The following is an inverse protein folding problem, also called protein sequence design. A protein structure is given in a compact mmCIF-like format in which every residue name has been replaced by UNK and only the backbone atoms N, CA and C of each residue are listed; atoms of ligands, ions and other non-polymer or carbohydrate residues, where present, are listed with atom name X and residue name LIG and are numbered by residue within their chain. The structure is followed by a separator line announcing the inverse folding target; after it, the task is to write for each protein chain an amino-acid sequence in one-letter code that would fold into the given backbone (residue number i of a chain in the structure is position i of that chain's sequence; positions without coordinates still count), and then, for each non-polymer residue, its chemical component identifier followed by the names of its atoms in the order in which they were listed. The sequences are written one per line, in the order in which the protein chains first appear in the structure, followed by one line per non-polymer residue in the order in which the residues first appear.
data_IF_954562858622
#
_entry.id   IF_954562858622
#
_cell.length_a   1.000
_cell.length_b   1.000
_cell.length_c   1.000
_cell.angle_alpha   90.00
_cell.angle_beta   90.00
_cell.angle_gamma   90.00
#
_symmetry.space_group_name_H-M   'P 1'
#
loop_
_entity.id
_entity.type
_entity.pdbx_description
1 polymer ?
#
# COMPACT_ATOMS: atom_id res chain seq x y z
N UNK A 1 19.73 5.66 -12.17
CA UNK A 1 19.29 5.08 -12.77
C UNK A 1 17.73 4.61 -11.26
N UNK A 2 16.73 4.50 -11.72
CA UNK A 2 15.46 4.93 -11.16
C UNK A 2 15.33 3.25 -10.71
N UNK A 3 15.16 3.21 -9.22
CA UNK A 3 15.42 1.85 -8.27
C UNK A 3 13.80 0.68 -7.95
N UNK A 4 12.96 2.20 -8.31
CA UNK A 4 11.80 1.37 -7.80
C UNK A 4 10.72 1.19 -8.74
N UNK A 5 9.76 0.39 -8.30
CA UNK A 5 8.75 0.05 -9.71
C UNK A 5 7.47 0.66 -9.45
N UNK A 6 7.71 1.94 -9.22
CA UNK A 6 6.79 3.09 -9.30
C UNK A 6 6.38 3.09 -10.88
N UNK A 7 5.56 4.26 -11.57
CA UNK A 7 5.35 4.86 -12.36
C UNK A 7 6.21 6.58 -12.88
N UNK A 8 6.61 6.77 -11.49
CA UNK A 8 7.69 7.64 -11.45
C UNK A 8 8.82 7.79 -10.37
N UNK A 9 10.03 8.49 -10.52
CA UNK A 9 10.75 8.69 -10.14
C UNK A 9 10.53 9.20 -8.56
N UNK A 10 11.27 8.46 -7.77
CA UNK A 10 11.09 8.63 -6.32
C UNK A 10 10.98 10.23 -6.11
N UNK A 11 11.80 11.34 -6.74
CA UNK A 11 11.78 12.92 -5.78
C UNK A 11 10.99 13.55 -6.93
N UNK A 12 9.90 13.03 -7.16
CA UNK A 12 8.66 13.37 -8.04
C UNK A 12 7.42 12.82 -8.10
N UNK A 13 7.56 11.46 -7.25
CA UNK A 13 6.66 10.98 -6.54
C UNK A 13 5.31 11.46 -5.94
N UNK A 14 5.47 12.00 -4.65
CA UNK A 14 4.65 12.64 -3.97
C UNK A 14 3.65 14.24 -4.04
N UNK A 15 4.67 14.43 -5.68
CA UNK A 15 3.64 15.21 -6.35
C UNK A 15 2.58 14.88 -7.65
N UNK A 16 3.16 13.50 -8.04
CA UNK A 16 2.41 13.38 -9.16
C UNK A 16 1.70 12.09 -9.14
N UNK A 17 1.91 11.36 -7.79
CA UNK A 17 1.03 10.47 -7.64
C UNK A 17 -0.39 10.48 -7.12
N UNK A 18 -0.63 11.64 -7.26
CA UNK A 18 -2.11 11.64 -6.67
C UNK A 18 -3.20 12.43 -8.14
N UNK A 19 -2.03 12.65 -8.66
CA UNK A 19 -2.80 13.03 -10.65
C UNK A 19 -3.05 11.36 -10.96
N UNK A 20 -2.87 10.45 -10.71
CA UNK A 20 -2.59 8.98 -11.36
C UNK A 20 -3.47 8.32 -10.31
N UNK A 21 -3.97 8.25 -8.80
CA UNK A 21 -4.43 7.54 -8.11
C UNK A 21 -5.69 8.38 -7.38
N UNK A 22 -6.85 8.30 -8.31
CA UNK A 22 -8.57 8.82 -7.15
C UNK A 22 -7.91 8.84 -6.10
N UNK A 23 -8.70 10.00 -5.59
CA UNK A 23 -8.60 9.82 -3.84
C UNK A 23 -7.05 9.18 -2.56
N UNK A 24 -6.11 9.27 -3.80
CA UNK A 24 -4.74 8.73 -2.81
C UNK A 24 -5.07 9.23 -1.46
N UNK A 25 -5.24 10.85 -1.03
CA UNK A 25 -4.84 11.36 0.40
C UNK A 25 -5.94 10.03 1.18
N UNK A 26 -7.05 9.91 1.20
CA UNK A 26 -8.43 8.92 1.63
C UNK A 26 -7.85 7.63 2.08
N UNK A 27 -6.95 6.48 1.21
CA UNK A 27 -6.52 5.87 1.71
C UNK A 27 -5.32 6.07 3.21
N UNK A 28 -4.68 7.05 3.02
CA UNK A 28 -4.29 7.36 4.53
C UNK A 28 -5.30 7.69 5.74
N UNK A 29 -6.32 8.49 5.37
CA UNK A 29 -7.10 8.90 6.06
C UNK A 29 -7.92 7.71 6.42
N UNK A 30 -8.23 6.66 5.99
CA UNK A 30 -8.98 5.57 6.29
C UNK A 30 -8.18 4.89 7.25
N UNK A 31 -6.83 4.62 6.89
CA UNK A 31 -6.02 3.78 7.61
C UNK A 31 -5.91 4.72 8.92
N UNK A 32 -5.73 5.54 8.93
CA UNK A 32 -5.69 6.24 10.29
C UNK A 32 -6.78 6.24 11.36
N UNK A 33 -7.92 6.09 10.79
CA UNK A 33 -9.50 6.10 11.48
C UNK A 33 -10.08 4.82 11.74
N UNK A 34 -9.18 3.81 10.91
CA UNK A 34 -9.30 2.72 11.31
C UNK A 34 -8.79 1.72 12.40
N UNK A 35 -7.71 2.64 12.61
CA UNK A 35 -6.59 2.37 13.83
C UNK A 35 -7.15 3.41 14.85
N UNK A 36 -7.46 4.43 15.10
CA UNK A 36 -8.26 5.55 15.78
C UNK A 36 -9.33 4.37 16.27
N UNK A 37 -9.80 3.89 15.91
CA UNK A 37 -11.43 3.15 15.60
C UNK A 37 -11.22 1.69 16.62
N UNK A 38 -9.36 1.44 16.33
CA UNK A 38 -9.41 0.09 17.36
C UNK A 38 -8.56 0.35 18.17
N UNK A 39 -8.39 1.37 18.80
CA UNK A 39 -8.34 1.66 20.45
C UNK A 39 -6.89 2.09 20.91
N UNK A 40 -5.93 1.28 19.96
CA UNK A 40 -4.65 0.79 19.98
C UNK A 40 -3.83 2.28 20.80
N UNK A 41 -2.77 1.98 21.77
CA UNK A 41 -1.68 2.72 21.83
C UNK A 41 -0.53 2.00 22.24
N UNK A 42 0.17 3.67 22.15
CA UNK A 42 2.03 2.68 22.15
C UNK A 42 2.45 2.18 21.26
N UNK A 43 1.60 2.14 19.95
CA UNK A 43 2.02 1.31 18.65
C UNK A 43 3.62 1.31 17.85
N UNK A 44 3.43 -0.40 17.96
CA UNK A 44 4.26 -0.41 16.92
C UNK A 44 3.96 -0.91 15.76
N UNK A 45 4.25 0.47 14.18
CA UNK A 45 4.00 0.10 13.68
C UNK A 45 4.99 -0.06 12.04
N UNK A 46 4.77 -1.57 11.29
CA UNK A 46 5.08 -1.74 10.28
C UNK A 46 4.81 -0.78 8.91
N UNK A 47 5.37 -0.18 8.24
CA UNK A 47 4.98 0.11 6.78
C UNK A 47 5.67 -0.75 5.79
N UNK A 48 5.21 -1.32 5.12
CA UNK A 48 5.73 -2.16 4.14
C UNK A 48 5.62 -2.05 2.54
N UNK A 49 6.93 -1.47 1.60
CA UNK A 49 6.58 -0.58 0.64
C UNK A 49 6.47 1.06 0.92
N UNK A 50 6.99 1.26 1.55
CA UNK A 50 6.63 2.19 2.45
C UNK A 50 6.85 3.80 1.39
N UNK A 51 7.79 3.29 0.47
CA UNK A 51 8.05 4.39 -0.14
C UNK A 51 8.51 5.55 0.42
N UNK A 52 7.85 6.68 0.17
CA UNK A 52 8.87 7.84 0.67
C UNK A 52 8.15 8.27 2.52
N UNK A 53 7.82 7.72 2.68
CA UNK A 53 7.21 7.91 4.24
C UNK A 53 6.28 8.31 4.25
N UNK A 54 5.22 8.68 3.45
CA UNK A 54 3.98 9.89 3.39
C UNK A 54 3.03 9.40 4.17
N UNK A 55 2.97 8.16 4.62
CA UNK A 55 1.75 7.41 5.89
C UNK A 55 2.34 7.73 6.29
N UNK A 56 3.60 7.46 7.52
CA UNK A 56 4.20 7.67 8.66
C UNK A 56 4.23 8.80 8.99
N UNK A 57 4.14 9.95 7.95
CA UNK A 57 4.20 11.06 8.29
C UNK A 57 3.15 11.97 8.38
N UNK A 58 1.97 11.62 8.25
CA UNK A 58 0.51 11.67 8.28
C UNK A 58 0.09 11.21 9.39
N UNK A 59 0.69 10.11 9.86
CA UNK A 59 0.48 9.37 11.48
C UNK A 59 1.09 9.99 12.22
N UNK A 60 1.92 10.94 12.46
CA UNK A 60 2.91 11.62 13.20
C UNK A 60 2.55 12.57 13.25
N UNK A 61 1.49 13.41 12.23
CA UNK A 61 0.74 14.84 11.98
C UNK A 61 -0.21 14.84 13.46
N UNK A 62 -0.88 13.87 13.59
CA UNK A 62 -1.94 13.13 14.36
C UNK A 62 -1.68 12.48 15.33
N UNK A 63 -0.69 12.13 15.87
CA UNK A 63 -0.12 10.70 16.88
C UNK A 63 1.05 11.00 17.27
N UNK A 64 1.35 11.10 18.71
CA UNK A 64 3.17 11.00 19.06
C UNK A 64 3.24 9.87 19.73
N UNK A 65 2.57 8.70 19.85
CA UNK A 65 2.02 7.23 20.76
C UNK A 65 2.82 6.24 19.51
N UNK A 66 4.14 6.90 18.59
CA UNK A 66 3.90 5.40 17.41
C UNK A 66 5.49 5.22 17.39
N UNK A 67 5.56 4.04 17.36
CA UNK A 67 7.05 4.02 16.54
C UNK A 67 6.85 3.14 15.28
N UNK A 68 7.88 3.90 14.03
CA UNK A 68 7.88 3.22 12.79
C UNK A 68 8.83 1.83 12.70
N UNK A 69 8.43 1.18 11.62
CA UNK A 69 9.57 0.43 10.99
C UNK A 69 9.13 0.81 9.79
N UNK A 70 9.86 1.26 8.38
CA UNK A 70 9.90 1.90 7.27
C UNK A 70 10.64 0.30 6.45
N UNK A 71 10.10 -0.37 5.57
CA UNK A 71 10.52 -1.38 4.77
C UNK A 71 10.19 -0.73 3.49
N UNK A 72 11.14 -0.62 2.39
CA UNK A 72 10.96 -0.56 0.71
C UNK A 72 12.40 -1.08 0.22
N UNK A 73 12.12 -2.01 -0.95
CA UNK A 73 13.31 -2.25 -1.83
C UNK A 73 13.90 -0.70 -2.43
N UNK A 74 13.22 -0.33 -2.66
CA UNK A 74 14.06 0.80 -3.14
C UNK A 74 14.70 1.87 -1.79
N UNK A 75 16.34 1.98 -1.92
CA UNK A 75 17.12 2.81 -1.53
C UNK A 75 16.99 4.09 -1.47
N UNK A 76 16.57 4.75 -3.10
CA UNK A 76 15.85 6.43 -2.68
C UNK A 76 14.67 6.33 -2.62
N UNK A 77 13.95 6.01 -2.97
CA UNK A 77 12.64 5.85 -1.78
C UNK A 77 12.62 6.11 -0.08
N UNK A 78 13.33 5.55 0.36
CA UNK A 78 14.20 5.67 1.75
C UNK A 78 14.79 6.27 2.68
N UNK A 79 15.64 6.94 1.10
CA UNK A 79 16.40 8.29 1.96
C UNK A 79 15.52 9.19 1.75
N UNK A 80 14.59 9.39 0.80
CA UNK A 80 13.21 10.68 1.17
C UNK A 80 12.81 10.56 2.04
N UNK A 81 12.43 9.48 2.38
CA UNK A 81 11.16 8.81 4.22
C UNK A 81 12.39 9.34 5.00
N UNK A 82 13.49 8.76 4.92
CA UNK A 82 14.39 9.25 6.17
C UNK A 82 14.98 11.02 6.17
N UNK A 83 14.39 11.75 5.68
CA UNK A 83 14.82 13.27 5.26
C UNK A 83 13.15 13.61 5.82
N UNK A 84 12.72 13.16 5.10
CA UNK A 84 10.86 13.69 5.47
C UNK A 84 10.94 13.47 6.90
N UNK A 85 11.02 12.26 7.91
CA UNK A 85 10.79 12.04 9.12
C UNK A 85 11.75 12.41 9.87
N UNK A 86 12.52 12.95 9.39
CA UNK A 86 13.67 13.77 10.32
C UNK A 86 13.58 13.81 11.59
N UNK A 87 14.16 13.42 13.05
CA UNK A 87 13.70 13.62 14.58
C UNK A 87 12.39 12.80 14.69
N UNK A 88 12.15 12.26 14.17
CA UNK A 88 11.02 10.77 14.10
C UNK A 88 11.76 9.81 15.31
N UNK A 89 10.61 8.89 15.71
CA UNK A 89 10.99 7.46 16.20
C UNK A 89 11.15 6.37 14.84
N UNK A 90 11.79 5.85 13.89
CA UNK A 90 11.38 5.08 13.37
C UNK A 90 12.66 4.37 13.13
N UNK A 91 12.79 2.94 12.44
CA UNK A 91 13.77 2.07 12.28
C UNK A 91 13.64 2.04 10.64
N UNK A 92 14.46 1.59 10.02
CA UNK A 92 14.27 1.64 8.41
C UNK A 92 15.17 0.35 7.85
N UNK A 93 14.81 -0.39 7.38
CA UNK A 93 14.98 -1.70 6.44
C UNK A 93 15.10 -1.27 4.89
N UNK A 94 15.94 -1.84 4.04
CA UNK A 94 15.83 -1.94 2.64
C UNK A 94 15.67 -2.84 2.47
N UNK A 95 14.43 -3.56 2.28
CA UNK A 95 13.72 -4.91 2.17
C UNK A 95 12.52 -5.06 1.70
N UNK A 96 12.23 -5.72 1.12
CA UNK A 96 11.21 -5.88 -0.07
C UNK A 96 9.92 -6.86 1.14
N UNK A 97 8.51 -6.73 0.80
CA UNK A 97 7.97 -7.53 1.96
C UNK A 97 8.10 -8.90 1.93
N UNK A 98 8.06 -9.38 0.89
CA UNK A 98 8.37 -11.19 0.54
C UNK A 98 9.58 -11.56 1.11
N UNK A 99 10.59 -10.74 1.42
CA UNK A 99 12.21 -11.24 1.94
C UNK A 99 11.88 -10.44 4.05
N UNK A 100 10.91 -9.96 4.22
CA UNK A 100 10.89 -9.80 5.90
C UNK A 100 10.99 -11.12 6.63
N UNK A 101 11.06 -10.93 7.91
CA UNK A 101 11.18 -12.53 9.01
C UNK A 101 11.22 -12.08 9.97
N UNK A 102 10.44 -10.64 10.49
CA UNK A 102 9.50 -10.03 11.36
C UNK A 102 8.51 -11.15 11.86
N UNK A 103 8.66 -11.15 13.48
CA UNK A 103 7.80 -12.41 13.81
C UNK A 103 6.77 -11.33 15.41
N UNK A 104 5.73 -11.28 15.23
CA UNK A 104 5.20 -10.96 16.78
C UNK A 104 5.79 -10.19 17.14
N UNK A 105 5.92 -8.90 16.16
CA UNK A 105 6.87 -7.62 16.35
C UNK A 105 6.11 -6.43 16.86
N UNK A 106 4.67 -6.09 15.97
CA UNK A 106 3.88 -4.82 15.34
C UNK A 106 2.57 -5.18 15.61
N UNK A 107 1.90 -3.96 16.26
CA UNK A 107 0.43 -4.20 16.87
C UNK A 107 -0.01 -4.06 15.30
N UNK A 108 0.17 -3.05 13.97
CA UNK A 108 -0.28 -2.65 12.72
C UNK A 108 0.64 -2.84 11.76
N UNK A 109 0.45 -3.40 10.67
CA UNK A 109 1.50 -3.48 9.57
C UNK A 109 0.63 -3.14 8.36
N UNK A 110 1.26 -2.07 7.88
CA UNK A 110 0.68 -1.09 6.68
C UNK A 110 1.13 -1.99 5.02
N UNK A 111 0.61 -1.68 4.34
CA UNK A 111 0.97 -2.03 2.64
C UNK A 111 0.43 -1.49 1.79
N UNK A 112 0.50 0.23 1.47
CA UNK A 112 0.08 0.99 0.30
C UNK A 112 0.72 0.71 -0.71
N UNK A 113 -0.06 0.22 -2.05
CA UNK A 113 0.27 0.44 -3.20
C UNK A 113 1.03 -0.47 -3.18
N UNK A 114 2.03 -1.51 -2.65
CA UNK A 114 2.68 -1.99 -2.79
C UNK A 114 3.19 -3.77 -3.03
N UNK A 115 1.77 -4.21 -3.23
CA UNK A 115 1.69 -5.93 -2.92
C UNK A 115 1.18 -5.91 -4.83
N UNK A 116 0.62 -5.01 -5.41
CA UNK A 116 0.33 -5.47 -6.23
C UNK A 116 1.35 -5.63 -7.73
N UNK A 117 2.81 -4.52 -6.88
CA UNK A 117 3.73 -5.49 -8.09
C UNK A 117 4.21 -6.44 -8.06
N UNK A 118 3.67 -7.17 -6.94
CA UNK A 118 4.30 -8.91 -6.73
C UNK A 118 3.74 -10.00 -7.62
N UNK A 119 4.47 -10.79 -7.96
CA UNK A 119 3.67 -11.48 -8.64
C UNK A 119 2.96 -12.57 -7.89
N UNK A 120 2.27 -13.87 -8.07
CA UNK A 120 1.02 -14.36 -7.17
C UNK A 120 1.95 -14.72 -6.45
N UNK A 121 3.04 -15.37 -6.47
CA UNK A 121 3.51 -16.64 -5.02
C UNK A 121 4.34 -15.48 -4.32
N UNK A 122 5.10 -14.36 -5.01
CA UNK A 122 5.33 -13.12 -4.19
C UNK A 122 4.47 -12.79 -3.13
N UNK A 123 3.12 -12.51 -3.54
CA UNK A 123 2.23 -11.70 -2.76
C UNK A 123 2.15 -12.77 -2.15
N UNK A 124 1.68 -14.08 -2.22
CA UNK A 124 1.46 -14.93 -1.06
C UNK A 124 2.61 -14.66 0.23
N UNK A 125 3.68 -15.28 -0.10
CA UNK A 125 4.78 -14.71 0.61
C UNK A 125 5.02 -13.61 1.24
N UNK A 126 4.41 -12.24 0.65
CA UNK A 126 4.64 -11.00 1.45
C UNK A 126 3.20 -10.97 2.27
N UNK A 127 2.71 -11.29 2.04
CA UNK A 127 0.79 -11.23 2.80
C UNK A 127 1.48 -12.36 3.76
N UNK A 128 1.59 -13.70 4.35
CA UNK A 128 1.97 -14.55 5.28
C UNK A 128 3.62 -13.75 5.74
N UNK A 129 4.59 -13.03 5.90
CA UNK A 129 5.31 -12.13 6.23
C UNK A 129 4.63 -10.99 6.99
N UNK A 130 3.21 -10.46 6.27
CA UNK A 130 2.78 -9.70 7.06
C UNK A 130 1.92 -9.81 8.82
N UNK A 131 1.16 -11.16 8.00
CA UNK A 131 0.61 -12.23 9.35
C UNK A 131 1.83 -12.44 10.47
N UNK A 132 2.95 -13.12 9.85
CA UNK A 132 3.76 -13.34 10.76
C UNK A 132 4.32 -11.99 11.41
N UNK A 133 4.49 -10.74 10.58
CA UNK A 133 5.16 -9.62 11.71
C UNK A 133 4.20 -8.68 13.04
N UNK A 134 2.84 -9.49 12.85
CA UNK A 134 2.06 -9.03 13.54
C UNK A 134 2.13 -9.48 14.73
N UNK A 135 1.39 -9.09 15.98
CA UNK A 135 1.09 -9.97 17.55
C UNK A 135 0.09 -9.97 17.08
N UNK A 136 -0.63 -11.19 18.06
CA UNK A 136 -1.81 -11.69 18.41
C UNK A 136 -3.36 -10.25 18.55
N UNK A 137 -3.75 -10.22 18.00
CA UNK A 137 -5.09 -9.37 18.16
C UNK A 137 -4.28 -8.16 16.65
N UNK A 138 -3.04 -8.17 16.40
CA UNK A 138 -2.60 -6.76 16.03
C UNK A 138 -3.87 -6.83 14.23
N UNK A 139 -3.11 -5.50 13.54
CA UNK A 139 -4.04 -5.13 12.35
C UNK A 139 -3.28 -4.79 11.05
N UNK A 140 -3.61 -5.73 10.19
CA UNK A 140 -3.34 -5.09 8.96
C UNK A 140 -4.00 -4.59 7.95
N UNK A 141 -3.54 -3.96 7.14
CA UNK A 141 -4.12 -2.76 6.20
C UNK A 141 -2.99 -2.76 4.68
N UNK A 142 -4.17 -3.27 3.91
CA UNK A 142 -3.29 -2.52 2.43
C UNK A 142 -4.56 -2.47 1.91
N UNK A 143 -4.05 -1.64 0.62
CA UNK A 143 -4.45 -0.62 -0.24
C UNK A 143 -3.98 -1.25 -1.62
N UNK A 144 -4.59 -1.59 -2.70
CA UNK A 144 -4.31 -2.03 -3.99
C UNK A 144 -5.09 -1.48 -4.94
N UNK A 145 -4.09 -2.32 -6.20
CA UNK A 145 -4.87 -2.07 -7.45
C UNK A 145 -5.74 -3.80 -7.71
N UNK A 146 -6.72 -3.43 -7.61
CA UNK A 146 -7.75 -4.54 -8.28
C UNK A 146 -8.37 -4.80 -9.86
N UNK A 147 -8.56 -6.02 -9.87
CA UNK A 147 -9.56 -5.82 -11.30
C UNK A 147 -10.98 -6.34 -10.57
N UNK A 148 -11.81 -6.38 -11.74
CA UNK A 148 -13.40 -6.36 -11.58
C UNK A 148 -13.27 -8.02 -11.97
N UNK A 149 -14.49 -8.60 -11.63
CA UNK A 149 -14.66 -9.83 -11.25
C UNK A 149 -14.85 -10.52 -12.72
N UNK A 150 -15.20 -9.66 -14.15
CA UNK A 150 -15.81 -9.89 -15.52
C UNK A 150 -14.89 -8.94 -16.08
N UNK A 151 -14.84 -9.32 -17.45
CA UNK A 151 -13.73 -8.72 -18.78
C UNK A 151 -14.16 -7.46 -18.89
N UNK A 152 -15.82 -7.34 -18.76
CA UNK A 152 -17.13 -6.84 -19.64
C UNK A 152 -16.82 -5.74 -18.60
N UNK A 153 -16.78 -5.98 -16.83
CA UNK A 153 -16.43 -4.61 -15.49
C UNK A 153 -15.32 -3.98 -15.80
N UNK A 154 -14.02 -4.96 -15.69
CA UNK A 154 -13.07 -4.41 -16.20
C UNK A 154 -12.15 -3.49 -17.31
N UNK A 155 -13.11 -3.65 -18.33
CA UNK A 155 -12.77 -2.63 -19.40
C UNK A 155 -13.73 -1.51 -18.82
N UNK A 156 -14.88 -1.66 -18.50
CA UNK A 156 -15.63 -0.38 -17.93
C UNK A 156 -15.28 0.82 -16.79
N UNK A 157 -14.20 -0.42 -15.68
CA UNK A 157 -13.55 0.25 -14.78
C UNK A 157 -11.99 0.99 -15.29
N UNK A 158 -11.73 0.41 -16.36
CA UNK A 158 -10.45 1.18 -16.67
C UNK A 158 -10.58 1.97 -17.57
N UNK A 159 -11.79 2.23 -18.62
CA UNK A 159 -12.03 3.26 -19.08
C UNK A 159 -12.42 4.41 -18.37
N UNK A 160 -12.97 4.33 -17.61
CA UNK A 160 -13.89 4.82 -16.07
C UNK A 160 -12.27 5.90 -15.61
N UNK A 161 -10.76 4.83 -15.16
CA UNK A 161 -9.83 4.99 -14.66
C UNK A 161 -9.22 6.29 -15.61
N UNK A 162 -9.06 5.78 -16.81
CA UNK A 162 -8.75 6.40 -18.24
C UNK A 162 -9.17 7.85 -18.12
N UNK A 163 -10.32 7.86 -18.43
CA UNK A 163 -10.74 9.77 -17.92
C UNK A 163 -10.05 10.25 -17.38
N UNK A 164 -10.15 9.55 -15.94
CA UNK A 164 -9.49 10.18 -14.66
C UNK A 164 -8.48 10.87 -14.63
N UNK A 165 -7.37 9.68 -15.73
CA UNK A 165 -5.96 10.00 -15.98
C UNK A 165 -5.62 11.52 -16.74
N UNK A 166 -7.29 11.29 -17.80
CA UNK A 166 -6.88 12.54 -19.23
C UNK A 166 -7.35 13.76 -18.47
N UNK A 167 -7.94 13.60 -17.70
CA UNK A 167 -8.51 15.28 -16.62
C UNK A 167 -7.36 15.73 -16.07
N UNK A 168 -6.36 14.94 -15.59
CA UNK A 168 -5.76 14.91 -14.50
C UNK A 168 -3.98 15.69 -15.31
N UNK A 169 -3.63 14.36 -16.73
CA UNK A 169 -2.84 14.26 -17.28
C UNK A 169 -2.77 15.12 -18.56
N UNK A 170 -1.73 15.60 -18.94
CA UNK A 170 -2.00 16.59 -20.16
C UNK A 170 -1.52 15.87 -21.25
N UNK A 171 -0.92 14.83 -21.44
CA UNK A 171 -0.43 14.21 -22.46
C UNK A 171 -0.90 12.57 -22.36
N UNK A 172 -1.42 12.86 -23.76
CA UNK A 172 -2.09 11.63 -24.15
C UNK A 172 -1.11 9.80 -23.49
N UNK A 173 0.22 10.34 -24.27
CA UNK A 173 1.08 8.62 -24.22
C UNK A 173 1.54 8.60 -22.43
N UNK A 174 1.20 9.99 -21.51
CA UNK A 174 1.48 9.14 -20.20
C UNK A 174 0.59 8.34 -19.35
N UNK A 175 -1.08 8.99 -20.17
CA UNK A 175 -1.87 8.35 -19.85
C UNK A 175 -1.79 6.96 -20.23
N UNK A 176 -1.44 6.44 -21.60
CA UNK A 176 -1.56 5.18 -22.09
C UNK A 176 -0.45 4.27 -20.92
N UNK A 177 0.75 5.13 -21.20
CA UNK A 177 2.03 4.41 -20.05
C UNK A 177 1.46 4.00 -19.11
N UNK A 178 0.46 4.41 -18.75
CA UNK A 178 0.12 4.00 -16.88
C UNK A 178 -1.24 2.91 -17.10
N UNK A 179 -2.03 2.80 -18.50
CA UNK A 179 -2.54 2.02 -18.67
C UNK A 179 -2.28 0.73 -18.88
N UNK A 180 -1.31 0.76 -19.77
CA UNK A 180 -0.11 -0.49 -20.37
C UNK A 180 0.56 -0.90 -19.27
N UNK A 181 0.70 -0.54 -17.84
CA UNK A 181 1.42 -1.23 -17.09
C UNK A 181 0.49 -2.32 -16.66
N UNK A 182 -0.84 -2.49 -16.39
CA UNK A 182 -1.83 -3.70 -16.34
C UNK A 182 -1.64 -4.77 -17.02
N UNK A 183 -1.12 -5.93 -16.17
CA UNK A 183 -0.91 -6.97 -16.84
C UNK A 183 0.60 -7.46 -16.92
N UNK A 184 1.42 -6.49 -16.90
CA UNK A 184 3.01 -6.02 -17.15
C UNK A 184 3.60 -6.01 -15.72
N UNK A 185 3.67 -4.81 -14.88
CA UNK A 185 3.94 -4.24 -14.21
C UNK A 185 3.32 -4.63 -12.81
N UNK A 186 1.87 -4.27 -12.98
CA UNK A 186 1.32 -4.38 -11.81
C UNK A 186 0.20 -5.51 -12.08
N UNK A 187 -0.25 -6.62 -10.82
CA UNK A 187 -0.53 -7.66 -11.63
C UNK A 187 -2.14 -7.31 -10.79
N UNK A 188 -3.25 -6.82 -10.60
CA UNK A 188 -4.40 -6.67 -10.12
C UNK A 188 -4.96 -8.45 -9.89
N UNK A 189 -5.86 -8.55 -8.56
CA UNK A 189 -6.68 -9.34 -8.25
C UNK A 189 -7.87 -8.89 -7.74
N UNK A 190 -8.87 -9.36 -7.48
CA UNK A 190 -10.39 -9.09 -7.59
C UNK A 190 -10.20 -9.13 -5.71
N UNK A 191 -11.50 -8.33 -5.36
CA UNK A 191 -11.76 -8.83 -4.55
C UNK A 191 -11.56 -9.39 -3.60
N UNK A 192 -12.37 -10.52 -4.13
CA UNK A 192 -12.22 -11.91 -3.48
C UNK A 192 -11.66 -12.46 -3.48
N UNK A 193 -10.42 -12.42 -4.57
CA UNK A 193 -9.35 -13.30 -4.60
C UNK A 193 -8.08 -12.52 -3.05
N UNK A 194 -8.45 -10.84 -3.28
CA UNK A 194 -7.91 -10.04 -2.04
C UNK A 194 -8.17 -10.84 -0.18
N UNK A 195 -9.39 -10.96 -0.12
CA UNK A 195 -10.11 -11.61 1.14
C UNK A 195 -9.75 -12.84 1.23
N UNK A 196 -9.71 -14.06 -0.10
CA UNK A 196 -8.79 -15.44 0.27
C UNK A 196 -7.64 -15.26 0.64
N UNK A 197 -6.80 -14.59 0.02
CA UNK A 197 -5.52 -14.26 0.14
C UNK A 197 -5.03 -14.32 1.71
N UNK A 198 -5.60 -12.96 2.15
CA UNK A 198 -5.69 -12.59 3.70
C UNK A 198 -5.93 -14.36 4.26
N UNK A 199 -7.46 -14.37 4.00
CA UNK A 199 -7.77 -15.26 5.22
C UNK A 199 -7.11 -16.70 4.93
N UNK A 200 -6.34 -17.16 3.95
CA UNK A 200 -5.32 -18.75 3.28
C UNK A 200 -4.05 -18.05 4.47
N UNK A 201 -3.62 -16.60 4.36
CA UNK A 201 -2.11 -16.08 4.86
C UNK A 201 -3.05 -16.71 6.93
N UNK A 202 -3.80 -16.61 7.62
CA UNK A 202 -4.50 -17.00 8.72
C UNK A 202 -5.38 -15.70 9.78
N UNK A 203 -5.54 -14.98 9.03
CA UNK A 203 -6.09 -13.78 9.52
C UNK A 203 -7.47 -14.11 9.18
N UNK A 204 -7.94 -13.47 10.57
CA UNK A 204 -9.68 -14.78 11.46
C UNK A 204 -10.73 -13.59 10.96
N UNK A 205 -10.59 -12.48 10.90
CA UNK A 205 -11.28 -11.19 10.26
C UNK A 205 -10.48 -10.41 9.55
N UNK A 206 -11.62 -10.35 8.36
CA UNK A 206 -11.06 -9.94 6.57
C UNK A 206 -12.53 -9.16 6.05
N UNK A 207 -12.03 -8.12 5.65
CA UNK A 207 -13.36 -7.02 5.33
C UNK A 207 -12.64 -6.10 4.41
N UNK A 208 -13.55 -5.51 3.54
CA UNK A 208 -12.88 -4.38 2.60
C UNK A 208 -13.34 -2.97 3.26
N UNK A 209 -12.11 -2.12 3.61
CA UNK A 209 -12.19 -1.00 4.06
C UNK A 209 -12.91 0.41 3.08
N UNK A 210 -12.39 0.05 2.07
CA UNK A 210 -12.75 1.24 0.22
C UNK A 210 -12.75 0.53 -0.33
N UNK A 211 -13.46 1.50 -1.07
CA UNK A 211 -13.20 1.41 -2.56
C UNK A 211 -13.45 2.52 -3.71
N UNK A 212 -12.62 2.69 -4.79
CA UNK A 212 -13.07 3.58 -6.03
C UNK A 212 -12.36 3.02 -7.13
N UNK A 213 -12.41 3.43 -7.95
CA UNK A 213 -12.78 2.82 -9.29
C UNK A 213 -11.94 1.84 -9.09
N UNK A 214 -10.17 1.76 -9.73
CA UNK A 214 -9.44 0.18 -9.61
C UNK A 214 -8.70 -0.11 -8.57
N UNK A 215 -9.31 0.43 -6.99
CA UNK A 215 -8.42 0.95 -5.96
C UNK A 215 -9.29 -0.13 -4.83
N UNK A 216 -8.81 -0.98 -4.18
CA UNK A 216 -9.55 -1.07 -2.91
C UNK A 216 -8.43 -1.39 -1.82
N UNK A 217 -8.98 -0.79 -0.52
CA UNK A 217 -8.61 -0.96 0.67
C UNK A 217 -9.03 -2.22 1.43
N UNK A 218 -8.44 -3.00 2.27
CA UNK A 218 -8.67 -4.00 2.85
C UNK A 218 -8.39 -3.94 4.66
N UNK A 219 -8.80 -4.35 5.49
CA UNK A 219 -8.30 -4.51 7.31
C UNK A 219 -8.60 -5.92 7.34
N UNK A 220 -7.56 -6.89 8.18
CA UNK A 220 -7.72 -7.53 8.64
C UNK A 220 -6.90 -8.17 10.18
N UNK A 221 -7.11 -8.75 11.23
CA UNK A 221 -6.95 -9.22 12.45
C UNK A 221 -6.48 -10.18 12.27
N UNK A 222 -5.26 -10.72 13.30
CA UNK A 222 -4.67 -11.49 13.49
C UNK A 222 -5.19 -12.61 14.05
#
# INVERSE_FOLDING_TARGET
MKDNKSAYNSSVYDENIVSTLPYYREYHNQIIDLVKAAGMQNIDWLDTGCGTGTLASRVFDCRDDVRFTLCDPSEQMLDIAKNKLQGRDIRVFNIASQNMTFDSEFDVVTAVQSHHYLKPDERKIAVGNCFRALKDGGVFVTFENIRMTTETSDKIALKRWEGFLSDHLKDPQVVKMHIDRRGVEVFPITIEEHIKLLREAGFTSVDVLWTSYLQAGFWAVK
#
